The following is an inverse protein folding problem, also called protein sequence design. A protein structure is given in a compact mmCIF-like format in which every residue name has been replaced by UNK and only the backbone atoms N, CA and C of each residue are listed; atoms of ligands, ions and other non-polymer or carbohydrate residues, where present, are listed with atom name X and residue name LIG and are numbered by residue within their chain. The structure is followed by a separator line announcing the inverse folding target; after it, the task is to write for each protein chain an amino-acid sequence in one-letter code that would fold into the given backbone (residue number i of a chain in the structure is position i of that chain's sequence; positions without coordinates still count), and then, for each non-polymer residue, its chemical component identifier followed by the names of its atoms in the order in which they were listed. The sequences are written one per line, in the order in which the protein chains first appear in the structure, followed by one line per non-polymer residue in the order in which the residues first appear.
data_IF_956174388562
#
_entry.id   IF_956174388562
#
_cell.length_a   1.000
_cell.length_b   1.000
_cell.length_c   1.000
_cell.angle_alpha   90.00
_cell.angle_beta   90.00
_cell.angle_gamma   90.00
#
_symmetry.space_group_name_H-M   'P 1'
#
loop_
_entity.id
_entity.type
_entity.pdbx_description
1 polymer ?
#
# COMPACT_ATOMS: atom_id res chain seq x y z
N UNK A 1 -12.92 26.87 0.26
CA UNK A 1 -12.06 26.17 -0.83
C UNK A 1 -10.52 25.51 -0.44
N UNK A 2 -9.58 26.87 0.30
CA UNK A 2 -8.43 26.45 0.64
C UNK A 2 -7.89 25.51 1.71
N UNK A 3 -8.35 25.41 2.48
CA UNK A 3 -8.79 24.23 3.87
C UNK A 3 -8.74 22.59 2.95
N UNK A 4 -9.37 22.09 1.99
CA UNK A 4 -9.51 21.45 1.23
C UNK A 4 -8.51 21.10 0.78
N UNK A 5 -8.09 21.59 -0.20
CA UNK A 5 -6.61 22.06 -0.97
C UNK A 5 -5.51 21.90 -0.62
N UNK A 6 -5.28 22.32 0.57
CA UNK A 6 -4.58 22.45 1.75
C UNK A 6 -4.38 21.18 2.50
N UNK A 7 -5.28 20.04 2.26
CA UNK A 7 -5.44 18.74 3.16
C UNK A 7 -6.00 18.79 4.36
N UNK A 8 -6.50 19.87 4.78
CA UNK A 8 -6.70 20.24 6.23
C UNK A 8 -7.90 19.14 6.73
N UNK A 9 -8.95 19.20 5.45
CA UNK A 9 -10.28 18.62 5.73
C UNK A 9 -10.06 17.08 5.39
N UNK A 10 -10.09 16.21 6.56
CA UNK A 10 -10.37 15.08 5.97
C UNK A 10 -11.84 14.79 5.58
N UNK A 11 -11.66 14.69 4.16
CA UNK A 11 -13.15 13.97 3.63
C UNK A 11 -12.95 13.25 2.67
N UNK A 12 -14.28 12.36 2.35
CA UNK A 12 -14.28 10.33 1.68
C UNK A 12 -14.41 10.97 0.40
N UNK A 13 -14.52 12.56 -0.25
CA UNK A 13 -14.97 12.65 -1.82
C UNK A 13 -14.85 14.44 -1.73
N UNK A 14 -14.45 15.11 -2.69
CA UNK A 14 -14.79 16.73 -2.94
C UNK A 14 -15.89 16.73 -2.48
N UNK A 15 -15.73 17.81 -1.57
CA UNK A 15 -17.15 18.40 -1.45
C UNK A 15 -18.50 18.80 -2.46
N UNK A 16 -19.49 18.35 -2.65
CA UNK A 16 -20.53 18.38 -3.54
C UNK A 16 -21.17 19.66 -3.95
N UNK A 17 -20.65 20.68 -3.02
CA UNK A 17 -21.06 22.15 -3.22
C UNK A 17 -19.62 22.62 -4.54
N UNK A 18 -18.60 22.08 -4.08
CA UNK A 18 -17.76 22.66 -5.03
C UNK A 18 -17.72 21.85 -6.24
N UNK A 19 -18.17 20.29 -6.68
CA UNK A 19 -18.89 20.01 -7.54
C UNK A 19 -19.84 20.33 -8.30
N UNK A 20 -20.77 20.76 -7.62
CA UNK A 20 -22.06 21.23 -8.46
C UNK A 20 -21.34 23.06 -8.97
N UNK A 21 -20.89 23.71 -8.53
CA UNK A 21 -20.48 25.02 -8.78
C UNK A 21 -19.39 24.86 -9.93
N UNK A 22 -19.21 23.36 -10.41
CA UNK A 22 -17.78 23.43 -11.88
C UNK A 22 -18.20 22.50 -13.32
N UNK A 23 -17.89 23.22 -14.00
CA UNK A 23 -17.98 22.55 -15.50
C UNK A 23 -17.34 20.94 -15.25
N UNK A 24 -17.55 20.16 -16.03
CA UNK A 24 -17.49 18.70 -16.32
C UNK A 24 -16.05 18.18 -15.80
N UNK A 25 -15.28 19.22 -16.92
CA UNK A 25 -13.15 18.86 -16.52
C UNK A 25 -12.77 19.38 -15.55
N UNK A 26 -13.18 20.69 -15.06
CA UNK A 26 -13.05 20.78 -13.43
C UNK A 26 -13.28 19.79 -12.16
N UNK A 27 -14.70 19.40 -12.69
CA UNK A 27 -15.16 17.89 -11.64
C UNK A 27 -13.89 16.98 -11.61
N UNK A 28 -13.54 16.47 -12.94
CA UNK A 28 -12.62 15.35 -12.99
C UNK A 28 -11.52 15.77 -12.88
N UNK A 29 -10.50 16.89 -12.69
CA UNK A 29 -9.70 17.21 -12.03
C UNK A 29 -9.43 17.01 -11.14
N UNK A 30 -10.64 17.51 -9.91
CA UNK A 30 -10.68 17.56 -8.70
C UNK A 30 -10.94 16.32 -8.07
N UNK A 31 -11.28 15.24 -8.73
CA UNK A 31 -11.79 13.80 -8.74
C UNK A 31 -10.20 13.57 -9.02
N UNK A 32 -9.46 13.53 -9.28
CA UNK A 32 -8.29 13.06 -9.63
C UNK A 32 -7.30 13.50 -8.87
N UNK A 33 -7.40 14.87 -8.76
CA UNK A 33 -6.73 15.61 -7.66
C UNK A 33 -6.41 14.94 -6.32
N UNK A 34 -8.02 14.91 -5.86
CA UNK A 34 -8.41 13.89 -4.51
C UNK A 34 -7.83 12.51 -4.65
N UNK A 35 -8.16 11.68 -5.09
CA UNK A 35 -7.25 10.24 -5.52
C UNK A 35 -5.75 10.20 -5.75
N UNK A 36 -5.08 11.22 -6.33
CA UNK A 36 -3.85 11.24 -6.35
C UNK A 36 -3.13 11.95 -4.91
N UNK A 37 -3.55 12.52 -4.21
CA UNK A 37 -3.33 13.40 -3.02
C UNK A 37 -3.75 12.73 -1.44
N UNK A 38 -5.12 12.37 -1.43
CA UNK A 38 -5.93 12.54 -0.51
C UNK A 38 -6.12 10.70 0.18
N UNK A 39 -6.55 10.10 -1.32
CA UNK A 39 -6.17 8.44 -0.58
C UNK A 39 -4.95 7.99 -0.40
N UNK A 40 -5.39 7.15 0.24
CA UNK A 40 -3.77 6.05 0.76
C UNK A 40 -4.14 5.19 0.79
N UNK A 41 -3.52 3.98 0.11
CA UNK A 41 -3.39 2.42 0.09
C UNK A 41 -1.95 1.77 0.83
N UNK A 42 -2.98 0.71 1.51
CA UNK A 42 -2.19 -0.41 2.22
C UNK A 42 -2.23 -1.42 1.54
N UNK A 43 -1.19 -1.90 1.64
CA UNK A 43 -0.98 -3.02 1.07
C UNK A 43 -0.71 -4.42 1.63
N UNK A 44 -1.18 -5.47 1.52
CA UNK A 44 -1.03 -6.80 2.11
C UNK A 44 -0.40 -7.85 1.39
N UNK A 45 0.23 -8.62 2.25
CA UNK A 45 0.94 -9.77 1.06
C UNK A 45 0.14 -11.01 1.28
N UNK A 46 -0.70 -11.44 0.46
CA UNK A 46 -1.27 -12.81 0.78
C UNK A 46 -0.43 -14.32 0.43
N UNK A 47 -0.66 -14.94 1.36
CA UNK A 47 0.20 -16.32 0.80
C UNK A 47 -0.49 -17.59 -0.31
N UNK A 48 0.45 -17.65 -0.69
CA UNK A 48 0.30 -18.73 -1.85
C UNK A 48 -1.41 -19.55 -2.19
N UNK A 49 -1.53 -20.03 -0.23
CA UNK A 49 -2.40 -20.66 0.01
C UNK A 49 -3.71 -20.23 -0.20
N UNK A 50 -3.95 -18.71 -0.37
CA UNK A 50 -5.41 -18.21 -0.55
C UNK A 50 -5.70 -18.30 -2.22
N UNK A 51 -7.29 -18.94 -2.48
CA UNK A 51 -7.38 -18.93 -3.49
C UNK A 51 -8.32 -17.41 -3.63
N UNK A 52 -8.04 -16.91 -4.93
CA UNK A 52 -8.53 -15.58 -5.72
C UNK A 52 -8.44 -15.77 -7.17
N UNK A 53 -10.02 -15.33 -7.80
CA UNK A 53 -9.45 -14.97 -9.41
C UNK A 53 -8.48 -13.92 -9.70
N UNK A 54 -8.13 -14.12 -10.53
CA UNK A 54 -6.97 -12.72 -10.71
C UNK A 54 -7.49 -11.66 -11.05
N UNK A 55 -9.10 -11.15 -11.13
CA UNK A 55 -9.95 -10.16 -11.45
C UNK A 55 -11.00 -10.33 -10.52
N UNK A 56 -10.52 -10.86 -9.24
CA UNK A 56 -11.85 -10.94 -8.48
C UNK A 56 -12.23 -9.48 -8.45
N UNK A 57 -13.54 -9.12 -8.57
CA UNK A 57 -14.38 -8.12 -7.93
C UNK A 57 -14.27 -7.38 -6.50
N UNK A 58 -14.22 -5.72 -6.15
CA UNK A 58 -14.33 -5.44 -4.53
C UNK A 58 -14.84 -6.23 -3.79
N UNK A 59 -16.21 -6.47 -4.26
CA UNK A 59 -17.19 -7.31 -3.34
C UNK A 59 -17.10 -8.12 -3.26
N UNK A 60 -16.48 -9.24 -3.52
CA UNK A 60 -16.02 -10.79 -3.23
C UNK A 60 -14.44 -10.67 -2.22
N UNK A 61 -13.78 -9.53 -2.61
CA UNK A 61 -12.69 -9.48 -1.39
C UNK A 61 -13.09 -9.09 -0.51
N UNK A 62 -13.73 -8.28 -0.20
CA UNK A 62 -14.38 -7.48 0.94
C UNK A 62 -15.24 -8.45 1.73
N UNK A 63 -15.81 -9.72 1.07
CA UNK A 63 -16.85 -10.12 1.32
C UNK A 63 -15.80 -11.53 1.86
N UNK A 64 -14.98 -11.81 1.64
CA UNK A 64 -14.02 -12.33 1.87
C UNK A 64 -13.34 -12.06 3.27
N UNK A 65 -12.78 -10.99 3.55
CA UNK A 65 -12.55 -10.07 4.81
C UNK A 65 -13.32 -10.71 5.52
N UNK A 66 -14.90 -10.12 5.96
CA UNK A 66 -15.78 -9.75 6.31
C UNK A 66 -15.97 -10.84 6.96
N UNK A 67 -16.31 -11.79 6.43
CA UNK A 67 -16.66 -13.37 7.02
C UNK A 67 -15.54 -13.68 7.83
N UNK A 68 -14.37 -13.48 7.41
CA UNK A 68 -13.28 -14.36 7.88
C UNK A 68 -12.77 -13.33 9.54
N UNK A 69 -13.57 -12.23 9.63
CA UNK A 69 -13.40 -11.39 10.77
C UNK A 69 -14.72 -11.11 11.99
N UNK A 70 -15.93 -11.87 11.49
CA UNK A 70 -16.78 -11.52 11.88
C UNK A 70 -17.35 -12.77 12.98
N UNK A 71 -16.25 -13.33 12.99
CA UNK A 71 -16.52 -14.69 14.18
C UNK A 71 -17.23 -14.53 15.43
N UNK A 72 -16.69 -12.88 15.97
CA UNK A 72 -15.97 -12.55 17.19
C UNK A 72 -17.46 -11.59 17.71
N UNK A 73 -17.51 -11.82 18.73
CA UNK A 73 -18.64 -10.17 19.39
C UNK A 73 -18.31 -8.80 19.19
N UNK A 74 -17.21 -8.53 18.48
CA UNK A 74 -16.00 -7.42 17.95
C UNK A 74 -15.89 -6.89 16.60
N UNK A 75 -15.95 -8.59 15.93
CA UNK A 75 -15.48 -8.14 14.67
C UNK A 75 -16.66 -7.51 13.43
N UNK A 76 -18.05 -7.77 13.92
CA UNK A 76 -19.07 -6.73 13.23
C UNK A 76 -18.62 -5.54 13.25
N UNK A 77 -18.57 -5.13 14.64
CA UNK A 77 -17.85 -3.30 14.76
C UNK A 77 -16.64 -3.21 13.83
N UNK A 78 -16.49 -4.00 14.19
CA UNK A 78 -14.47 -3.54 13.35
C UNK A 78 -14.57 -3.64 12.19
N UNK A 79 -15.37 -4.84 11.18
CA UNK A 79 -15.77 -5.08 10.19
C UNK A 79 -16.46 -4.04 9.40
N UNK A 80 -17.36 -3.18 10.16
CA UNK A 80 -18.24 -1.99 9.97
C UNK A 80 -17.42 -0.87 9.39
N UNK A 81 -16.36 -0.08 10.34
CA UNK A 81 -15.34 0.27 10.44
C UNK A 81 -14.37 0.45 9.41
N UNK A 82 -14.16 -0.51 8.86
CA UNK A 82 -13.54 -1.21 7.84
C UNK A 82 -14.05 -0.61 6.67
N UNK A 83 -15.30 -1.50 6.46
CA UNK A 83 -16.47 -0.66 5.57
C UNK A 83 -16.21 0.67 4.94
N UNK A 84 -16.58 1.33 6.10
CA UNK A 84 -16.30 2.83 6.10
C UNK A 84 -15.68 3.65 5.76
N UNK A 85 -14.33 3.01 6.16
CA UNK A 85 -12.87 3.62 6.03
C UNK A 85 -12.38 3.17 4.34
N UNK A 86 -13.23 1.99 3.97
CA UNK A 86 -12.37 1.57 2.42
C UNK A 86 -12.71 2.01 1.59
N UNK A 87 -12.18 2.63 0.62
CA UNK A 87 -12.78 3.38 -1.05
C UNK A 87 -12.95 1.92 -2.09
N UNK A 88 -11.37 1.10 -1.87
CA UNK A 88 -11.38 0.18 -3.26
C UNK A 88 -10.21 -0.96 -2.29
N UNK A 89 -10.56 -2.38 -2.69
CA UNK A 89 -9.91 -3.48 -2.90
C UNK A 89 -9.63 -3.91 -4.30
N UNK A 90 -8.15 -3.92 -4.60
CA UNK A 90 -7.62 -4.93 -5.54
C UNK A 90 -7.08 -5.90 -5.34
N UNK A 91 -6.57 -7.26 -6.44
CA UNK A 91 -5.84 -7.65 -5.77
C UNK A 91 -4.92 -8.14 -7.40
N UNK A 92 -3.88 -7.74 -7.44
CA UNK A 92 -2.18 -7.75 -8.31
C UNK A 92 -2.82 -9.35 -9.28
N UNK A 93 -3.44 -10.22 -8.65
CA UNK A 93 -3.00 -11.33 -9.59
C UNK A 93 -2.02 -12.59 -8.91
N UNK A 94 -1.58 -12.27 -8.22
CA UNK A 94 -0.37 -12.71 -7.57
C UNK A 94 -0.31 -12.98 -6.40
N UNK A 95 0.16 -11.97 -5.29
CA UNK A 95 -0.07 -12.33 -3.72
C UNK A 95 -0.34 -10.95 -3.33
N UNK A 96 -0.57 -9.47 -3.64
CA UNK A 96 -0.43 -8.08 -3.29
C UNK A 96 -2.11 -7.78 -3.30
N UNK A 97 -2.59 -7.58 -2.22
CA UNK A 97 -4.05 -6.92 -1.92
C UNK A 97 -3.71 -5.82 -2.00
N UNK A 98 -4.05 -4.86 -2.44
CA UNK A 98 -4.28 -3.30 -2.03
C UNK A 98 -5.55 -2.86 -1.75
N UNK A 99 -5.35 -1.94 -0.19
CA UNK A 99 -6.71 -1.54 0.26
C UNK A 99 -6.51 0.00 0.13
N UNK A 100 -7.11 0.54 -0.66
CA UNK A 100 -7.41 2.12 -0.57
C UNK A 100 -8.65 2.62 0.30
N UNK A 101 -7.96 3.21 1.16
CA UNK A 101 -8.63 4.17 1.98
C UNK A 101 -9.05 5.56 1.29
N UNK A 102 -10.37 5.99 1.97
CA UNK A 102 -10.46 7.74 1.55
C UNK A 102 -9.81 8.49 1.84
N UNK A 103 -8.55 8.26 2.99
CA UNK A 103 -8.23 8.89 3.73
C UNK A 103 -6.89 8.85 4.02
N UNK A 104 -5.73 9.33 4.25
CA UNK A 104 -4.49 8.84 5.28
C UNK A 104 -4.84 8.89 6.69
N UNK A 105 -5.61 9.48 7.11
CA UNK A 105 -5.95 9.57 9.03
C UNK A 105 -7.25 7.80 8.80
N UNK A 106 -7.68 7.96 7.96
CA UNK A 106 -8.75 6.08 7.97
C UNK A 106 -7.58 5.20 7.75
N UNK A 107 -6.29 4.93 7.14
CA UNK A 107 -5.37 4.04 6.36
C UNK A 107 -4.59 4.16 8.09
N UNK A 108 -4.46 5.18 8.25
CA UNK A 108 -3.53 4.99 9.55
C UNK A 108 -3.99 4.39 10.78
N UNK A 109 -5.50 4.32 10.86
CA UNK A 109 -6.43 3.41 11.49
C UNK A 109 -5.73 1.62 11.62
N UNK A 110 -5.35 1.69 10.18
CA UNK A 110 -5.12 0.29 9.85
C UNK A 110 -3.51 -0.30 9.61
N UNK A 111 -3.00 1.11 9.13
CA UNK A 111 -1.32 0.14 9.19
C UNK A 111 -1.18 -0.60 10.18
N UNK A 112 -0.56 -1.48 9.70
CA UNK A 112 0.08 -2.42 10.70
C UNK A 112 -0.93 -3.47 11.60
N UNK A 113 -2.43 -3.22 11.27
CA UNK A 113 -3.57 -4.27 11.74
C UNK A 113 -3.18 -5.54 11.25
N UNK A 114 -3.13 -6.59 12.11
CA UNK A 114 -3.54 -7.85 11.33
C UNK A 114 -4.98 -8.17 10.65
N UNK A 115 -5.55 -8.20 9.77
CA UNK A 115 -6.87 -9.26 9.21
C UNK A 115 -6.82 -10.55 8.98
N UNK A 116 -8.14 -11.04 8.93
CA UNK A 116 -8.31 -12.67 8.64
C UNK A 116 -8.14 -12.26 6.92
N UNK A 117 -7.60 -13.01 6.42
CA UNK A 117 -8.41 -12.90 4.61
C UNK A 117 -8.84 -14.82 4.33
N UNK A 118 -9.60 -15.38 4.04
CA UNK A 118 -9.85 -16.63 4.27
C UNK A 118 -9.51 -17.22 5.35
N UNK A 119 -8.52 -18.12 5.16
CA UNK A 119 -7.65 -18.81 6.10
C UNK A 119 -6.49 -18.02 6.72
N UNK A 120 -5.93 -16.84 5.28
CA UNK A 120 -4.80 -16.65 6.00
C UNK A 120 -4.65 -15.43 7.22
N UNK A 121 -3.75 -14.81 8.04
CA UNK A 121 -3.52 -13.65 8.45
C UNK A 121 -2.82 -12.55 7.38
N UNK A 122 -3.36 -11.53 7.28
CA UNK A 122 -2.54 -10.78 6.56
C UNK A 122 -2.57 -9.64 7.27
N UNK A 123 -1.15 -8.75 7.43
CA UNK A 123 -0.73 -7.55 7.82
C UNK A 123 -0.96 -6.26 6.30
N UNK A 124 -1.62 -5.32 6.72
CA UNK A 124 -1.87 -4.11 6.17
C UNK A 124 -0.66 -3.19 6.09
N UNK A 125 0.03 -3.23 5.57
CA UNK A 125 1.37 -2.37 5.51
C UNK A 125 1.41 -1.01 4.41
N UNK A 126 2.19 -0.10 5.03
CA UNK A 126 2.16 1.12 4.56
C UNK A 126 3.63 1.42 3.48
N UNK A 127 3.14 1.33 2.48
CA UNK A 127 3.97 0.59 0.99
C UNK A 127 4.44 1.70 0.06
N UNK A 128 3.99 2.43 0.19
CA UNK A 128 3.01 3.69 -0.68
C UNK A 128 4.53 4.76 -0.28
N UNK A 129 4.87 5.12 -1.59
CA UNK A 129 6.97 6.31 -1.56
C UNK A 129 5.80 7.29 -1.67
N UNK A 130 6.33 8.61 -0.94
CA UNK A 130 6.20 9.80 -1.00
C UNK A 130 6.90 10.35 -2.28
N UNK A 131 6.05 11.13 -3.45
CA UNK A 131 7.30 11.45 -4.26
C UNK A 131 8.50 12.35 -4.06
N UNK A 132 8.81 13.04 -2.74
CA UNK A 132 9.74 13.60 -2.29
C UNK A 132 11.03 12.22 -1.82
N UNK A 133 10.58 11.46 -1.08
CA UNK A 133 10.98 10.35 -1.16
C UNK A 133 11.37 9.68 -2.60
N UNK A 134 11.24 9.81 -3.66
CA UNK A 134 11.55 9.17 -4.96
C UNK A 134 12.71 9.46 -5.14
N UNK A 135 13.81 8.48 -5.19
CA UNK A 135 15.14 9.15 -5.37
C UNK A 135 16.14 9.02 -4.17
N UNK A 136 15.83 9.39 -3.17
CA UNK A 136 16.47 9.50 -1.74
C UNK A 136 17.81 8.12 -1.40
N UNK A 137 17.07 6.95 -1.54
CA UNK A 137 17.44 5.47 -1.84
C UNK A 137 17.09 4.82 -0.67
N UNK A 138 16.05 5.79 0.76
CA UNK A 138 16.07 5.08 1.90
C UNK A 138 14.44 3.82 2.00
N UNK A 139 14.55 3.17 2.24
CA UNK A 139 13.06 2.11 1.98
C UNK A 139 12.90 2.13 3.33
N UNK A 140 11.19 2.07 3.68
CA UNK A 140 11.11 1.28 4.83
C UNK A 140 11.06 0.10 4.68
N UNK A 141 10.83 -0.92 6.06
CA UNK A 141 10.52 -2.55 5.82
C UNK A 141 9.67 -2.84 5.06
N UNK A 142 8.70 -2.69 5.12
CA UNK A 142 7.30 -3.20 4.15
C UNK A 142 7.54 -2.91 2.75
N UNK A 143 8.23 -1.47 2.76
CA UNK A 143 8.62 -1.40 0.82
C UNK A 143 10.15 -2.31 0.64
N UNK A 144 10.78 -2.82 1.75
CA UNK A 144 11.56 -4.10 1.31
C UNK A 144 10.71 -5.61 0.96
N UNK A 145 9.60 -5.38 2.04
CA UNK A 145 9.17 -6.68 1.93
C UNK A 145 8.50 -7.27 0.96
N UNK A 146 8.32 -6.42 -0.05
CA UNK A 146 7.56 -6.32 -1.81
C UNK A 146 8.54 -6.61 -2.52
N UNK A 147 10.33 -6.06 -1.73
CA UNK A 147 10.85 -6.88 -3.13
C UNK A 147 11.09 -8.38 -3.42
N UNK A 148 11.71 -8.58 -4.45
CA UNK A 148 12.73 -9.74 -4.41
C UNK A 148 13.50 -10.37 -3.75
N UNK A 149 14.20 -10.56 -2.93
CA UNK A 149 15.60 -11.02 -2.56
C UNK A 149 16.09 -12.16 -3.52
N UNK A 150 17.12 -11.76 -4.08
CA UNK A 150 18.13 -12.82 -4.68
C UNK A 150 19.43 -13.23 -3.95
N UNK A 151 19.68 -14.52 -3.55
CA UNK A 151 21.10 -14.80 -2.72
C UNK A 151 21.47 -15.28 -3.72
N UNK A 152 22.77 -15.18 -4.27
CA UNK A 152 23.89 -15.10 -4.66
C UNK A 152 25.07 -15.54 -4.61
N UNK A 153 25.23 -17.36 -4.66
CA UNK A 153 26.77 -17.52 -4.19
C UNK A 153 27.80 -17.62 -5.17
N UNK A 154 28.82 -17.57 -4.82
CA UNK A 154 30.33 -17.94 -5.40
C UNK A 154 30.71 -16.59 -6.07
N UNK A 155 30.04 -15.20 -5.36
CA UNK A 155 30.60 -13.86 -5.98
C UNK A 155 31.51 -13.75 -5.23
N UNK A 156 32.76 -14.39 -4.36
CA UNK A 156 33.96 -13.92 -3.38
C UNK A 156 34.96 -13.17 -4.24
N UNK A 157 34.70 -13.37 -5.24
CA UNK A 157 35.72 -12.60 -6.38
C UNK A 157 35.52 -11.47 -7.29
N UNK A 158 33.49 -11.38 -6.84
CA UNK A 158 32.80 -10.46 -7.73
C UNK A 158 32.74 -8.97 -6.96
N UNK A 159 33.50 -8.14 -7.09
CA UNK A 159 33.26 -6.57 -6.36
C UNK A 159 31.54 -6.61 -6.15
N UNK A 160 30.82 -5.86 -6.01
CA UNK A 160 29.24 -5.31 -5.46
C UNK A 160 29.30 -4.64 -6.59
N UNK A 161 29.98 -3.67 -7.34
CA UNK A 161 29.74 -2.74 -8.40
C UNK A 161 29.70 -3.44 -9.72
N UNK A 162 30.02 -4.92 -9.75
CA UNK A 162 30.17 -5.61 -11.29
C UNK A 162 28.89 -6.39 -10.50
N UNK A 163 29.00 -6.34 -9.69
CA UNK A 163 27.62 -7.69 -9.47
C UNK A 163 25.88 -6.77 -10.00
N UNK A 164 25.88 -5.36 -9.21
CA UNK A 164 24.80 -4.65 -9.17
C UNK A 164 24.75 -4.76 -10.94
N UNK A 165 25.92 -3.89 -11.62
CA UNK A 165 25.84 -3.67 -13.22
C UNK A 165 24.90 -4.89 -13.68
N UNK A 166 25.70 -6.13 -13.62
CA UNK A 166 25.29 -7.70 -14.25
C UNK A 166 23.23 -7.88 -13.76
N UNK A 167 23.04 -7.41 -12.79
CA UNK A 167 21.51 -7.98 -12.28
C UNK A 167 20.93 -6.37 -12.69
N UNK A 168 21.60 -5.64 -12.69
CA UNK A 168 20.56 -4.36 -13.64
C UNK A 168 20.31 -5.06 -15.21
N UNK A 169 21.50 -5.08 -15.70
CA UNK A 169 21.56 -5.83 -17.28
C UNK A 169 20.65 -6.97 -17.34
N UNK A 170 20.28 -8.08 -16.66
CA UNK A 170 19.39 -9.13 -16.30
C UNK A 170 18.02 -8.72 -16.03
N UNK A 171 17.91 -7.73 -14.94
CA UNK A 171 16.63 -7.47 -14.81
C UNK A 171 15.63 -6.59 -15.48
N UNK A 172 16.70 -5.61 -16.45
CA UNK A 172 16.28 -4.62 -17.01
C UNK A 172 15.78 -3.44 -15.92
N UNK A 173 15.88 -3.65 -15.04
CA UNK A 173 15.73 -2.61 -13.80
C UNK A 173 16.47 -2.24 -12.87
N UNK A 174 16.13 -1.32 -12.01
CA UNK A 174 17.48 -0.70 -11.17
C UNK A 174 17.49 -1.92 -10.07
N UNK A 175 18.22 -2.40 -9.39
CA UNK A 175 19.25 -3.09 -8.69
C UNK A 175 19.16 -2.20 -7.05
N UNK A 176 18.50 -2.90 -6.17
CA UNK A 176 18.64 -1.60 -4.94
C UNK A 176 19.76 -2.67 -4.42
N UNK A 177 21.06 -2.04 -3.64
CA UNK A 177 22.13 -2.38 -2.66
C UNK A 177 21.66 -2.12 -1.62
N UNK A 178 20.71 -2.97 -0.77
CA UNK A 178 20.34 -2.41 0.71
C UNK A 178 21.12 -2.92 1.56
N UNK A 179 21.81 -2.27 2.36
CA UNK A 179 22.48 -2.49 3.65
C UNK A 179 21.65 -2.31 4.69
N UNK A 180 21.47 -2.96 5.92
CA UNK A 180 20.79 -3.07 7.29
C UNK A 180 21.35 -1.59 7.55
N UNK A 181 20.91 -1.06 7.64
CA UNK A 181 21.04 0.29 9.00
C UNK A 181 22.22 -0.01 9.85
N UNK A 182 23.63 0.01 9.53
CA UNK A 182 25.01 -0.03 10.19
C UNK A 182 24.54 0.65 11.82
N UNK A 183 24.19 0.14 12.62
CA UNK A 183 24.11 0.66 13.86
C UNK A 183 25.03 1.25 15.00
N UNK A 184 25.49 2.17 14.47
CA UNK A 184 27.14 2.60 15.07
C UNK A 184 25.64 3.73 15.65
N UNK A 185 25.94 3.38 17.10
CA UNK A 185 25.43 4.62 18.45
C UNK A 185 26.56 4.38 18.49
N UNK A 186 27.98 5.24 18.17
CA UNK A 186 28.79 5.69 18.51
C UNK A 186 28.71 6.92 19.59
N UNK A 187 28.27 6.88 20.79
CA UNK A 187 28.32 7.48 21.82
C UNK A 187 30.19 8.50 22.17
N UNK A 188 30.39 9.30 21.34
CA UNK A 188 31.21 10.19 21.58
C UNK A 188 30.79 11.72 21.88
#
# INVERSE_FOLDING_TARGET
MVAYMEGRLDLPHPPNFIKEIRIADHRALLEDCHEEHFNATLTANLPPTVRIARHAPHAELFKEIFHANTDKRFGAELMRTFQADVKRLTFDGLHTLYVVFFSRHAASKWTKKALRFQKAVIVLQDTARAVREAGTGSFNPAQLEMQYAVRVYGVDTLGLVALSRAFRQFSGAEVLDVEYARATKTEI
#
